data_IF_497503805421
#
_entry.id   IF_497503805421
#
_cell.length_a   1.000
_cell.length_b   1.000
_cell.length_c   1.000
_cell.angle_alpha   90.00
_cell.angle_beta   90.00
_cell.angle_gamma   90.00
#
_symmetry.space_group_name_H-M   'P 1'
#
loop_
_entity.id
_entity.type
_entity.pdbx_description
1 polymer ?
#
# COMPACT_ATOMS: atom_id res chain seq x y z
N UNK A 1 15.48 -3.00 -14.76
CA UNK A 1 13.95 -2.76 -14.35
C UNK A 1 13.49 -2.47 -15.54
N UNK A 2 12.52 -3.35 -16.12
CA UNK A 2 11.80 -3.27 -17.34
C UNK A 2 10.55 -2.06 -16.80
N UNK A 3 10.64 -0.90 -17.38
CA UNK A 3 9.86 -0.06 -17.23
C UNK A 3 8.11 -0.31 -17.76
N UNK A 4 7.98 -1.14 -18.51
CA UNK A 4 6.70 -1.85 -19.25
C UNK A 4 6.99 -3.32 -18.95
N UNK A 5 5.92 -4.05 -18.25
CA UNK A 5 5.56 -5.38 -18.47
C UNK A 5 4.25 -5.45 -18.76
N UNK A 6 4.43 -6.72 -19.25
CA UNK A 6 2.88 -7.55 -19.82
C UNK A 6 2.10 -7.77 -18.41
N UNK A 7 1.02 -8.20 -18.52
CA UNK A 7 -0.10 -8.63 -17.39
C UNK A 7 -1.32 -9.62 -18.15
N UNK A 8 -0.63 -11.12 -17.51
CA UNK A 8 -1.67 -11.87 -18.07
C UNK A 8 -1.86 -13.03 -17.12
N UNK A 9 -3.13 -13.88 -16.91
CA UNK A 9 -2.84 -15.19 -15.81
C UNK A 9 -2.01 -16.14 -16.73
N UNK A 10 -1.05 -16.43 -16.05
CA UNK A 10 -0.17 -17.52 -15.83
C UNK A 10 -0.66 -18.68 -15.15
N UNK A 11 0.04 -19.56 -15.62
CA UNK A 11 -0.38 -21.09 -14.52
C UNK A 11 -0.82 -21.37 -13.36
N UNK A 12 -0.27 -20.36 -12.71
CA UNK A 12 -0.05 -20.32 -10.81
C UNK A 12 -1.32 -19.61 -10.74
N UNK A 13 -1.33 -18.38 -11.10
CA UNK A 13 -2.67 -17.34 -11.14
C UNK A 13 -3.98 -18.25 -11.29
N UNK A 14 -3.99 -18.70 -12.76
CA UNK A 14 -5.18 -19.50 -13.32
C UNK A 14 -5.70 -20.34 -12.04
N UNK A 15 -4.81 -21.28 -11.32
CA UNK A 15 -4.99 -22.66 -10.68
C UNK A 15 -5.76 -21.53 -9.04
N UNK A 16 -5.80 -20.87 -9.07
CA UNK A 16 -6.55 -20.37 -7.76
C UNK A 16 -5.44 -19.58 -6.87
N UNK A 17 -4.03 -18.83 -7.34
CA UNK A 17 -3.16 -17.90 -6.91
C UNK A 17 -3.64 -16.37 -7.46
N UNK A 18 -3.12 -15.77 -6.89
CA UNK A 18 -3.93 -14.51 -7.10
C UNK A 18 -3.72 -13.70 -8.14
N UNK A 19 -5.00 -12.95 -8.96
CA UNK A 19 -5.02 -12.24 -10.13
C UNK A 19 -3.43 -11.05 -10.29
N UNK A 20 -2.85 -11.41 -11.45
CA UNK A 20 -1.90 -10.41 -11.46
C UNK A 20 -2.16 -9.33 -11.93
N UNK A 21 -3.85 -9.47 -12.22
CA UNK A 21 -4.55 -7.85 -12.85
C UNK A 21 -4.51 -6.66 -11.37
N UNK A 22 -4.93 -7.45 -10.78
CA UNK A 22 -5.22 -7.12 -9.24
C UNK A 22 -4.09 -6.47 -8.28
N UNK A 23 -3.37 -7.55 -8.48
CA UNK A 23 -1.87 -6.93 -8.07
C UNK A 23 -1.44 -5.53 -8.43
N UNK A 24 -1.35 -5.70 -9.90
CA UNK A 24 -1.10 -4.44 -10.76
C UNK A 24 -1.96 -3.31 -10.23
N UNK A 25 -3.18 -3.44 -10.32
CA UNK A 25 -4.22 -2.66 -10.15
C UNK A 25 -4.23 -1.95 -8.76
N UNK A 26 -3.91 -2.67 -7.73
CA UNK A 26 -3.80 -2.24 -6.04
C UNK A 26 -2.21 -1.62 -6.06
N UNK A 27 -1.50 -2.22 -6.38
CA UNK A 27 -0.30 -1.07 -6.48
C UNK A 27 -0.40 0.20 -7.14
N UNK A 28 -0.88 0.34 -7.99
CA UNK A 28 -1.46 1.71 -8.75
C UNK A 28 -2.15 2.84 -7.88
N UNK A 29 -3.13 1.78 -7.11
CA UNK A 29 -4.17 2.68 -6.38
C UNK A 29 -4.13 2.92 -5.02
N UNK A 30 -3.04 2.20 -4.60
CA UNK A 30 -2.71 2.51 -2.96
C UNK A 30 -2.15 3.69 -2.51
N UNK A 31 -2.71 4.62 -1.86
CA UNK A 31 -2.43 6.08 -1.19
C UNK A 31 -2.04 6.39 -2.17
N UNK A 32 -2.56 6.45 -3.46
CA UNK A 32 -2.17 7.54 -4.79
C UNK A 32 -3.58 7.96 -4.96
N UNK A 33 -3.23 9.47 -5.61
CA UNK A 33 -4.75 9.95 -6.58
C UNK A 33 -4.87 9.23 -7.98
N UNK A 34 -5.90 8.67 -8.40
CA UNK A 34 -6.11 7.78 -9.24
C UNK A 34 -7.10 8.53 -10.25
N UNK A 35 -6.92 8.17 -11.53
CA UNK A 35 -7.62 8.37 -12.74
C UNK A 35 -8.22 7.47 -13.26
N UNK A 36 -9.42 6.68 -13.38
CA UNK A 36 -9.42 5.68 -13.93
C UNK A 36 -11.10 5.96 -15.35
N UNK A 37 -10.37 4.97 -16.26
CA UNK A 37 -11.47 4.80 -17.54
C UNK A 37 -11.78 3.58 -17.75
N UNK A 38 -13.11 3.12 -17.44
CA UNK A 38 -13.42 1.97 -17.63
C UNK A 38 -15.46 2.24 -18.29
N UNK A 39 -15.63 1.47 -19.35
CA UNK A 39 -17.07 1.30 -19.62
C UNK A 39 -17.65 0.23 -18.71
N UNK A 40 -17.22 -0.95 -18.55
CA UNK A 40 -17.79 -2.00 -17.73
C UNK A 40 -16.99 -2.15 -16.60
N UNK A 41 -17.95 -2.02 -14.96
CA UNK A 41 -17.56 -1.97 -13.67
C UNK A 41 -18.68 -2.76 -12.63
N UNK A 42 -17.78 -3.57 -11.99
CA UNK A 42 -18.41 -4.08 -11.51
C UNK A 42 -18.32 -3.38 -9.73
N UNK A 43 -19.24 -2.87 -9.30
CA UNK A 43 -19.68 -2.03 -8.12
C UNK A 43 -18.50 -2.63 -7.01
N UNK A 44 -18.98 -3.88 -6.87
CA UNK A 44 -18.15 -4.30 -5.62
C UNK A 44 -16.69 -4.47 -5.86
N UNK A 45 -15.88 -4.55 -7.10
CA UNK A 45 -14.68 -4.96 -7.56
C UNK A 45 -14.23 -3.05 -7.36
N UNK A 46 -15.04 -2.63 -7.94
CA UNK A 46 -14.56 -0.90 -7.95
C UNK A 46 -14.33 -0.28 -6.59
N UNK A 47 -15.56 -0.32 -5.56
CA UNK A 47 -15.76 0.06 -4.30
C UNK A 47 -14.73 -0.57 -3.89
N UNK A 48 -13.75 -1.55 -3.97
CA UNK A 48 -12.77 -2.35 -3.68
C UNK A 48 -11.45 -1.05 -4.07
N UNK A 49 -11.15 -1.02 -5.08
CA UNK A 49 -10.31 -0.57 -5.42
C UNK A 49 -9.75 0.80 -5.12
N UNK A 50 -11.24 1.82 -4.96
CA UNK A 50 -11.31 3.31 -4.78
C UNK A 50 -11.26 3.38 -2.82
N UNK A 51 -11.29 2.80 -2.32
CA UNK A 51 -11.41 2.78 -0.90
C UNK A 51 -9.32 2.22 -0.43
N UNK A 52 -8.83 1.94 -1.18
CA UNK A 52 -7.05 2.10 -1.44
C UNK A 52 -6.82 3.44 -1.79
N UNK A 53 -7.14 4.01 -2.62
CA UNK A 53 -6.71 5.70 -2.85
C UNK A 53 -7.05 6.46 -1.80
N UNK A 54 -6.16 7.44 -2.28
CA UNK A 54 -6.41 9.19 -1.45
C UNK A 54 -7.68 9.55 -2.34
N UNK A 55 -7.55 10.20 -3.27
CA UNK A 55 -8.66 10.50 -3.93
C UNK A 55 -8.72 10.15 -5.29
N UNK A 56 -10.01 9.97 -6.34
CA UNK A 56 -10.23 9.13 -7.65
C UNK A 56 -11.08 9.73 -8.69
N UNK A 57 -11.10 9.73 -9.58
CA UNK A 57 -11.66 10.49 -10.90
C UNK A 57 -11.60 9.05 -11.91
N UNK A 58 -13.38 9.13 -12.42
CA UNK A 58 -13.68 8.49 -13.17
C UNK A 58 -14.49 8.56 -14.49
N UNK A 59 -13.98 8.14 -15.82
CA UNK A 59 -14.70 8.82 -16.81
C UNK A 59 -14.92 7.17 -17.49
N UNK A 60 -16.25 7.20 -17.57
CA UNK A 60 -16.98 5.72 -18.01
C UNK A 60 -18.50 6.11 -18.85
N UNK A 61 -18.51 5.02 -19.63
CA UNK A 61 -19.92 5.33 -20.34
C UNK A 61 -20.91 4.63 -19.11
N UNK A 62 -21.35 5.73 -18.55
CA UNK A 62 -22.62 5.53 -17.66
C UNK A 62 -23.72 4.68 -18.25
N UNK A 63 -24.30 4.90 -19.70
CA UNK A 63 -25.36 3.81 -20.21
C UNK A 63 -24.84 2.54 -20.01
N UNK A 64 -23.69 2.57 -20.73
CA UNK A 64 -23.26 0.78 -20.65
C UNK A 64 -22.84 0.36 -19.35
N UNK A 65 -22.47 1.10 -18.38
CA UNK A 65 -22.38 0.33 -17.07
C UNK A 65 -23.58 0.21 -16.31
N UNK A 66 -24.93 1.08 -16.69
CA UNK A 66 -26.17 0.81 -15.87
C UNK A 66 -26.61 -0.72 -16.65
N UNK A 67 -26.74 -0.19 -18.29
CA UNK A 67 -26.94 -2.08 -19.14
C UNK A 67 -26.58 -2.57 -18.74
N UNK A 68 -25.61 -2.97 -18.17
CA UNK A 68 -24.87 -4.55 -18.16
C UNK A 68 -25.02 -4.68 -16.86
N UNK A 69 -25.53 -4.46 -15.80
CA UNK A 69 -26.11 -4.70 -14.48
C UNK A 69 -27.61 -5.24 -14.45
N UNK A 70 -28.30 -5.82 -13.25
CA UNK A 70 -29.59 -6.26 -12.55
C UNK A 70 -30.35 -5.01 -12.43
N UNK A 71 -31.45 -4.83 -12.42
CA UNK A 71 -32.56 -3.89 -11.94
C UNK A 71 -32.16 -3.65 -10.53
N UNK A 72 -32.01 -4.37 -9.73
CA UNK A 72 -31.28 -4.41 -8.32
C UNK A 72 -29.88 -3.34 -8.21
N UNK A 73 -29.15 -4.06 -9.18
CA UNK A 73 -27.82 -3.13 -8.85
C UNK A 73 -27.83 -2.18 -9.54
N UNK A 74 -28.71 -1.79 -10.69
CA UNK A 74 -28.74 -0.44 -11.64
C UNK A 74 -29.05 0.70 -10.18
N UNK A 75 -29.93 0.19 -9.56
CA UNK A 75 -30.03 1.47 -8.81
C UNK A 75 -29.46 1.47 -7.40
N UNK A 76 -28.42 0.64 -7.11
CA UNK A 76 -27.12 0.87 -6.66
C UNK A 76 -26.19 1.48 -7.30
N UNK A 77 -25.88 1.54 -8.19
CA UNK A 77 -25.01 2.43 -9.59
C UNK A 77 -25.54 3.75 -9.57
N UNK A 78 -26.92 4.10 -9.68
CA UNK A 78 -27.52 5.60 -9.21
C UNK A 78 -27.36 6.07 -8.27
N UNK A 79 -27.11 5.56 -7.05
CA UNK A 79 -27.27 5.85 -5.96
C UNK A 79 -25.64 6.27 -5.75
N UNK A 80 -24.83 5.66 -6.06
CA UNK A 80 -23.20 5.47 -5.97
C UNK A 80 -22.79 6.91 -7.00
N UNK A 81 -23.34 7.16 -7.96
CA UNK A 81 -23.46 8.14 -9.06
C UNK A 81 -23.67 9.67 -8.53
N UNK A 82 -25.10 9.45 -8.04
CA UNK A 82 -25.56 11.18 -7.13
C UNK A 82 -24.87 10.60 -5.70
N UNK A 83 -23.81 9.96 -5.29
CA UNK A 83 -23.31 10.65 -4.66
C UNK A 83 -21.97 10.89 -4.68
N UNK A 84 -21.32 10.22 -5.39
CA UNK A 84 -19.41 10.55 -6.05
C UNK A 84 -19.99 11.61 -7.09
N UNK A 85 -21.23 12.44 -7.37
CA UNK A 85 -21.52 13.28 -8.62
C UNK A 85 -19.80 14.06 -9.36
N UNK A 86 -19.43 14.57 -8.29
CA UNK A 86 -17.77 15.11 -8.77
C UNK A 86 -17.34 14.27 -9.19
N UNK A 87 -16.72 13.14 -8.90
CA UNK A 87 -15.73 12.58 -9.27
C UNK A 87 -16.11 11.22 -10.42
N UNK A 88 -17.38 11.48 -11.08
CA UNK A 88 -17.78 10.73 -12.63
C UNK A 88 -18.01 11.46 -13.10
N UNK A 89 -17.24 11.38 -14.59
CA UNK A 89 -17.77 12.54 -15.32
C UNK A 89 -18.01 11.09 -17.06
N UNK A 90 -19.62 11.24 -17.37
CA UNK A 90 -20.28 10.56 -17.94
C UNK A 90 -19.62 10.86 -19.59
N UNK A 91 -18.82 9.81 -20.25
CA UNK A 91 -18.07 10.17 -21.99
C UNK A 91 -18.86 8.83 -22.72
N UNK A 92 -19.80 8.90 -23.02
CA UNK A 92 -20.45 7.98 -23.97
C UNK A 92 -19.17 7.51 -25.39
N UNK A 93 -19.70 6.09 -25.45
CA UNK A 93 -18.80 5.11 -26.05
C UNK A 93 -17.41 5.34 -25.87
N UNK A 94 -17.13 5.33 -24.72
CA UNK A 94 -15.90 5.63 -24.21
C UNK A 94 -15.39 3.92 -23.64
N UNK A 95 -14.74 3.06 -24.92
CA UNK A 95 -14.12 1.82 -24.27
C UNK A 95 -13.14 1.53 -23.89
N UNK A 96 -12.36 2.35 -23.42
CA UNK A 96 -10.78 2.08 -22.79
C UNK A 96 -11.04 1.63 -21.67
N UNK A 97 -9.77 1.01 -21.22
CA UNK A 97 -9.49 0.04 -19.61
C UNK A 97 -8.41 0.87 -19.66
N UNK A 98 -8.45 1.76 -18.27
CA UNK A 98 -6.85 2.26 -17.63
C UNK A 98 -6.93 2.61 -16.25
N UNK A 99 -6.32 2.70 -15.65
CA UNK A 99 -5.92 2.72 -14.13
C UNK A 99 -4.83 3.80 -14.15
N UNK A 100 -4.79 4.91 -13.74
CA UNK A 100 -3.48 6.23 -13.90
C UNK A 100 -3.34 6.39 -12.28
N UNK A 101 -1.90 5.98 -11.96
CA UNK A 101 -1.52 7.06 -10.84
C UNK A 101 -0.51 8.19 -10.88
N UNK A 102 0.29 8.34 -10.17
CA UNK A 102 1.61 9.40 -10.30
C UNK A 102 2.08 9.24 -11.05
N UNK A 103 2.75 7.71 -10.96
CA UNK A 103 3.97 7.00 -11.51
C UNK A 103 4.02 5.96 -12.13
N UNK A 104 2.82 5.17 -11.91
CA UNK A 104 2.39 4.14 -12.71
C UNK A 104 0.99 3.97 -13.49
N UNK A 105 1.06 3.38 -14.55
CA UNK A 105 -0.17 2.96 -14.78
C UNK A 105 -0.45 1.82 -15.41
N UNK A 106 -1.60 1.08 -15.38
CA UNK A 106 -2.47 -0.31 -16.31
C UNK A 106 -3.34 0.01 -17.60
N UNK A 107 -3.35 -0.42 -18.53
CA UNK A 107 -4.12 -0.49 -19.42
C UNK A 107 -3.93 -1.69 -20.07
N UNK A 108 -5.08 -2.37 -20.32
CA UNK A 108 -5.40 -3.57 -21.20
C UNK A 108 -7.03 -3.30 -21.75
N UNK A 109 -7.06 -4.69 -21.70
CA UNK A 109 -8.91 -5.49 -22.26
C UNK A 109 -9.54 -5.92 -21.00
N UNK A 110 -9.12 -6.27 -20.32
CA UNK A 110 -9.70 -6.44 -18.56
C UNK A 110 -10.80 -5.18 -18.09
N UNK A 111 -11.77 -4.89 -18.07
CA UNK A 111 -12.55 -4.23 -17.58
C UNK A 111 -12.79 -4.26 -16.14
N UNK A 112 -12.89 -3.43 -15.30
CA UNK A 112 -13.13 -3.15 -13.65
C UNK A 112 -14.58 -4.39 -12.98
N UNK A 113 -14.36 -5.54 -13.48
CA UNK A 113 -15.28 -6.65 -13.03
C UNK A 113 -14.72 -7.76 -12.13
N UNK A 114 -15.18 -8.63 -10.86
CA UNK A 114 -14.56 -9.49 -10.71
C UNK A 114 -14.10 -10.33 -11.70
N UNK A 115 -15.18 -10.83 -12.49
CA UNK A 115 -14.85 -11.50 -13.69
C UNK A 115 -14.03 -11.07 -14.34
N UNK A 116 -13.55 -10.04 -15.00
CA UNK A 116 -13.00 -9.20 -16.00
C UNK A 116 -11.31 -9.64 -15.13
N UNK A 117 -11.10 -9.86 -14.04
CA UNK A 117 -9.94 -9.37 -12.98
C UNK A 117 -9.60 -10.99 -12.84
N UNK A 118 -10.49 -11.81 -12.77
CA UNK A 118 -10.19 -13.09 -11.97
C UNK A 118 -10.31 -14.18 -12.96
N UNK A 119 -11.44 -14.37 -13.70
CA UNK A 119 -11.71 -15.26 -14.38
C UNK A 119 -11.55 -15.33 -16.24
N UNK A 120 -11.50 -14.31 -16.78
CA UNK A 120 -11.19 -13.92 -18.28
C UNK A 120 -10.10 -13.70 -18.74
N UNK A 121 -9.94 -14.56 -19.91
CA UNK A 121 -8.57 -14.40 -20.56
C UNK A 121 -8.43 -13.07 -21.12
N UNK A 122 -7.80 -12.61 -20.46
CA UNK A 122 -7.11 -11.09 -20.98
C UNK A 122 -6.17 -10.77 -20.87
N UNK A 123 -5.12 -9.47 -21.15
CA UNK A 123 -3.98 -8.71 -21.33
C UNK A 123 -4.01 -7.85 -21.16
N UNK A 124 -3.08 -7.02 -20.49
CA UNK A 124 -2.84 -5.57 -20.04
C UNK A 124 -0.98 -5.93 -20.35
N UNK A 125 -0.48 -4.34 -19.98
CA UNK A 125 0.42 -3.45 -20.30
C UNK A 125 0.65 -2.76 -18.61
N UNK A 126 1.40 -3.14 -17.58
CA UNK A 126 1.37 -2.31 -16.69
C UNK A 126 3.40 -1.59 -16.44
N UNK A 127 2.86 -0.07 -16.28
CA UNK A 127 3.73 1.29 -16.92
C UNK A 127 4.52 1.57 -15.53
N UNK A 128 5.52 1.87 -15.66
CA UNK A 128 6.38 2.10 -14.74
C UNK A 128 7.14 3.43 -15.34
N UNK A 129 7.07 3.51 -16.98
CA UNK A 129 7.54 4.69 -17.41
C UNK A 129 7.00 5.85 -17.63
N UNK A 130 8.03 6.83 -16.95
CA UNK A 130 7.41 8.41 -16.63
C UNK A 130 7.22 8.99 -18.05
N UNK A 131 7.33 8.67 -18.84
CA UNK A 131 6.97 9.93 -19.85
C UNK A 131 5.82 9.49 -20.59
N UNK A 132 5.49 7.81 -20.71
CA UNK A 132 4.28 6.91 -20.88
C UNK A 132 3.16 7.36 -19.52
N UNK A 133 3.68 7.78 -18.69
CA UNK A 133 2.54 7.66 -17.16
C UNK A 133 2.18 9.24 -17.93
N UNK A 134 2.67 9.71 -17.88
CA UNK A 134 2.37 11.54 -18.18
C UNK A 134 1.55 11.68 -19.66
N UNK A 135 1.74 11.15 -20.89
CA UNK A 135 1.48 11.24 -21.62
C UNK A 135 -0.36 10.96 -21.07
N UNK A 136 -0.61 9.24 -20.80
CA UNK A 136 -1.85 8.77 -20.42
C UNK A 136 -2.19 10.26 -19.16
N UNK A 137 -1.43 10.14 -17.93
CA UNK A 137 -2.40 11.82 -17.14
C UNK A 137 -2.71 12.95 -17.91
N UNK A 138 -2.31 12.90 -18.92
CA UNK A 138 -2.23 14.29 -19.81
C UNK A 138 -3.82 13.83 -20.91
N UNK A 139 -3.52 12.58 -21.43
CA UNK A 139 -4.78 11.74 -22.14
C UNK A 139 -6.23 11.67 -21.51
N UNK A 140 -6.15 11.59 -20.11
CA UNK A 140 -7.27 11.44 -18.94
C UNK A 140 -8.01 13.24 -19.12
N UNK A 141 -6.82 13.89 -18.62
CA UNK A 141 -7.19 14.70 -18.19
C UNK A 141 -7.43 15.88 -19.30
N UNK A 142 -7.26 15.46 -20.74
CA UNK A 142 -8.07 16.23 -21.73
C UNK A 142 -9.54 15.33 -22.36
N UNK A 143 -9.88 14.35 -22.06
CA UNK A 143 -11.20 13.52 -21.67
C UNK A 143 -11.98 13.99 -20.45
N UNK A 144 -11.38 14.49 -19.62
CA UNK A 144 -12.02 15.34 -18.26
C UNK A 144 -12.65 16.41 -18.67
N UNK A 145 -11.75 17.31 -19.02
CA UNK A 145 -12.04 18.59 -19.69
C UNK A 145 -13.10 18.34 -20.74
N UNK A 146 -13.26 17.53 -21.33
CA UNK A 146 -14.14 17.67 -22.39
C UNK A 146 -15.27 16.67 -21.91
N UNK A 147 -15.50 16.52 -21.25
CA UNK A 147 -16.96 15.60 -20.48
C UNK A 147 -17.22 16.15 -19.46
N UNK A 148 -18.36 15.60 -18.75
CA UNK A 148 -19.48 16.80 -17.29
C UNK A 148 -19.69 15.76 -16.56
N UNK A 149 -19.88 16.41 -15.27
CA UNK A 149 -20.43 15.55 -14.35
C UNK A 149 -22.24 14.91 -14.82
N UNK A 150 -22.56 13.84 -14.40
CA UNK A 150 -23.86 13.70 -14.49
C UNK A 150 -24.68 13.97 -14.10
N UNK A 151 -25.81 14.30 -15.17
CA UNK A 151 -27.54 15.21 -14.54
C UNK A 151 -28.03 14.32 -14.09
N UNK A 152 -28.08 14.44 -12.99
CA UNK A 152 -28.97 13.29 -11.81
C UNK A 152 -30.73 13.02 -12.84
N UNK A 153 -31.23 14.24 -13.13
CA UNK A 153 -32.62 14.05 -13.50
C UNK A 153 -32.36 13.21 -15.12
N UNK A 154 -31.63 13.84 -15.81
CA UNK A 154 -31.43 12.73 -16.73
C UNK A 154 -30.45 11.12 -16.53
N UNK A 155 -30.37 11.15 -15.72
CA UNK A 155 -29.70 9.71 -14.83
C UNK A 155 -31.01 8.86 -14.41
N UNK A 156 -32.43 9.29 -13.98
CA UNK A 156 -33.29 9.08 -13.61
C UNK A 156 -34.13 8.76 -14.71
N UNK A 157 -34.03 9.74 -15.72
CA UNK A 157 -35.33 9.66 -16.55
C UNK A 157 -34.76 8.08 -17.56
N UNK A 158 -33.59 7.71 -17.85
CA UNK A 158 -32.64 7.13 -18.36
C UNK A 158 -32.62 5.64 -17.94
N UNK A 159 -32.74 5.12 -16.67
CA UNK A 159 -32.60 4.19 -15.54
C UNK A 159 -34.73 3.58 -15.97
N UNK A 160 -35.81 4.68 -15.76
CA UNK A 160 -36.65 4.66 -16.27
C UNK A 160 -36.92 3.74 -17.49
N UNK A 161 -36.56 4.77 -18.57
CA UNK A 161 -36.54 4.08 -19.65
C UNK A 161 -35.96 2.59 -20.14
N UNK A 162 -35.04 2.34 -18.99
CA UNK A 162 -34.53 1.10 -19.07
C UNK A 162 -35.02 -0.49 -18.20
N UNK A 163 -35.79 0.39 -17.61
CA UNK A 163 -36.32 -0.79 -16.15
C UNK A 163 -36.89 -2.05 -16.62
N UNK A 164 -37.96 -1.92 -18.47
CA UNK A 164 -38.09 -3.17 -18.52
C UNK A 164 -36.92 -4.20 -19.34
N UNK A 165 -35.84 -3.84 -19.25
CA UNK A 165 -34.64 -4.29 -20.21
C UNK A 165 -34.06 -5.42 -19.40
N UNK A 166 -34.06 -6.93 -19.73
CA UNK A 166 -33.29 -7.67 -18.97
C UNK A 166 -32.01 -7.28 -18.75
N UNK A 167 -30.74 -7.89 -17.93
CA UNK A 167 -29.48 -7.64 -18.18
C UNK A 167 -29.21 -8.83 -19.07
N UNK A 168 -27.73 -8.75 -19.89
CA UNK A 168 -27.14 -9.12 -19.98
C UNK A 168 -26.98 -11.04 -19.65
N UNK A 169 -26.38 -11.20 -18.15
CA UNK A 169 -26.59 -11.73 -17.49
C UNK A 169 -27.64 -12.85 -17.39
N UNK A 170 -28.97 -12.67 -17.29
CA UNK A 170 -30.32 -12.69 -17.14
C UNK A 170 -30.33 -13.77 -18.43
N UNK A 171 -30.35 -13.14 -19.76
CA UNK A 171 -30.18 -13.65 -21.23
C UNK A 171 -29.44 -14.51 -20.97
N UNK A 172 -28.49 -14.86 -20.83
CA UNK A 172 -27.31 -15.63 -20.92
C UNK A 172 -27.39 -16.98 -20.00
N UNK A 173 -27.91 -16.77 -18.75
CA UNK A 173 -28.11 -18.03 -17.98
C UNK A 173 -29.43 -18.67 -18.75
N UNK A 174 -30.26 -18.09 -19.04
CA UNK A 174 -31.56 -18.63 -19.97
C UNK A 174 -30.95 -19.35 -21.13
N UNK A 175 -30.11 -19.29 -21.75
CA UNK A 175 -29.90 -20.15 -23.13
C UNK A 175 -28.60 -21.01 -23.05
N UNK A 176 -28.71 -22.11 -23.21
CA UNK A 176 -27.21 -22.81 -23.31
C UNK A 176 -26.12 -22.34 -23.97
N UNK A 177 -24.95 -22.17 -23.79
CA UNK A 177 -23.82 -21.95 -23.91
C UNK A 177 -23.04 -23.33 -24.94
N UNK A 178 -22.30 -22.57 -26.15
CA UNK A 178 -21.82 -23.43 -27.03
C UNK A 178 -20.88 -24.16 -26.55
N UNK A 179 -20.56 -25.51 -26.55
CA UNK A 179 -19.28 -26.02 -26.41
C UNK A 179 -17.74 -25.87 -26.50
N UNK A 180 -17.12 -26.01 -25.38
CA UNK A 180 -15.82 -24.93 -25.42
C UNK A 180 -14.78 -25.96 -24.91
N UNK A 181 -13.45 -26.18 -25.17
CA UNK A 181 -12.53 -26.87 -24.35
C UNK A 181 -11.23 -26.28 -23.27
N UNK A 182 -11.77 -24.73 -23.83
CA UNK A 182 -11.56 -23.11 -23.28
C UNK A 182 -10.81 -23.73 -21.38
N UNK A 183 -9.60 -24.12 -20.78
CA UNK A 183 -9.77 -23.90 -19.48
C UNK A 183 -9.66 -22.62 -18.71
N UNK A 184 -10.47 -22.76 -17.38
CA UNK A 184 -11.55 -21.82 -17.11
C UNK A 184 -10.21 -20.70 -15.87
N UNK A 185 -9.99 -19.91 -16.27
CA UNK A 185 -9.65 -19.15 -15.04
C UNK A 185 -10.09 -19.03 -13.66
N UNK A 186 -9.23 -19.65 -13.20
CA UNK A 186 -9.85 -19.27 -11.44
C UNK A 186 -8.76 -18.50 -10.50
N UNK A 187 -8.66 -17.37 -10.51
CA UNK A 187 -8.00 -16.07 -10.02
C UNK A 187 -8.16 -15.94 -8.67
N UNK A 188 -7.60 -15.25 -7.78
CA UNK A 188 -8.64 -14.78 -6.86
C UNK A 188 -8.00 -13.33 -6.47
N UNK A 189 -8.62 -12.05 -5.63
CA UNK A 189 -8.32 -11.08 -5.87
C UNK A 189 -7.03 -11.04 -4.26
N UNK A 190 -6.55 -10.29 -4.33
CA UNK A 190 -5.89 -9.85 -3.26
C UNK A 190 -5.92 -9.39 -2.44
N UNK A 191 -5.67 -9.80 -0.99
CA UNK A 191 -6.52 -10.08 0.44
C UNK A 191 -6.84 -8.79 0.71
N UNK A 192 -7.78 -8.32 1.03
CA UNK A 192 -8.36 -6.93 0.94
C UNK A 192 -7.89 -6.47 1.90
N UNK A 193 -6.81 -4.88 1.91
CA UNK A 193 -6.16 -4.27 2.73
C UNK A 193 -7.11 -4.34 4.31
N UNK A 194 -8.15 -3.34 3.91
CA UNK A 194 -9.35 -3.29 4.84
C UNK A 194 -9.29 -4.02 6.11
N UNK A 195 -9.70 -5.53 5.70
CA UNK A 195 -10.02 -6.84 5.88
C UNK A 195 -8.88 -7.40 7.01
N UNK A 196 -7.29 -6.98 5.85
CA UNK A 196 -6.13 -7.55 6.56
C UNK A 196 -5.76 -6.66 7.58
N UNK A 197 -5.91 -5.09 7.50
CA UNK A 197 -6.03 -4.65 8.70
C UNK A 197 -6.68 -4.85 10.24
N UNK A 198 -8.03 -5.01 9.82
CA UNK A 198 -9.06 -5.19 10.86
C UNK A 198 -8.15 -6.86 11.35
N UNK A 199 -8.24 -7.93 10.95
CA UNK A 199 -7.39 -9.32 11.16
C UNK A 199 -6.28 -9.34 11.85
N UNK A 200 -5.22 -8.54 11.23
CA UNK A 200 -3.94 -7.69 12.19
C UNK A 200 -4.35 -6.95 13.40
N UNK A 201 -4.72 -6.47 13.83
CA UNK A 201 -5.19 -5.81 15.20
C UNK A 201 -6.38 -7.39 15.87
N UNK A 202 -6.81 -7.93 15.45
CA UNK A 202 -7.60 -9.04 15.79
C UNK A 202 -6.76 -9.88 16.08
N UNK A 203 -5.58 -10.31 15.56
CA UNK A 203 -4.62 -11.40 15.88
C UNK A 203 -3.65 -10.73 16.71
N UNK A 204 -3.58 -9.58 16.87
CA UNK A 204 -2.30 -9.24 17.90
C UNK A 204 -3.14 -8.04 18.44
N UNK A 205 -4.23 -8.08 19.02
CA UNK A 205 -5.23 -7.39 20.01
C UNK A 205 -3.91 -6.67 21.09
N UNK A 206 -3.53 -7.71 21.64
CA UNK A 206 -2.78 -6.93 23.10
C UNK A 206 -1.54 -6.02 22.75
N UNK A 207 -0.70 -6.83 21.67
CA UNK A 207 0.45 -6.26 21.37
C UNK A 207 -0.03 -4.62 20.52
N UNK A 208 -1.12 -4.68 19.53
CA UNK A 208 -2.07 -3.08 19.23
C UNK A 208 -1.88 -2.42 19.83
N UNK A 209 -2.84 -2.91 21.02
CA UNK A 209 -2.77 -1.67 22.77
C UNK A 209 -1.59 -1.36 23.11
N UNK A 210 -0.48 -2.24 23.26
CA UNK A 210 1.05 -1.68 23.72
C UNK A 210 1.87 -1.04 22.87
N UNK A 211 1.58 -1.18 21.81
CA UNK A 211 2.04 -0.52 20.59
C UNK A 211 1.58 1.02 20.63
N UNK A 212 0.18 1.40 20.55
CA UNK A 212 -0.66 2.58 20.87
C UNK A 212 -0.29 3.19 21.92
N UNK A 213 -0.29 2.51 22.63
CA UNK A 213 0.02 3.28 24.28
C UNK A 213 1.60 3.80 24.26
N UNK A 214 2.59 2.76 23.30
CA UNK A 214 4.03 2.97 23.55
C UNK A 214 4.46 4.23 22.66
N UNK A 215 3.59 4.55 21.67
CA UNK A 215 3.82 5.54 20.41
C UNK A 215 3.09 7.09 21.51
N UNK A 216 2.04 6.87 22.03
CA UNK A 216 1.10 7.98 22.72
C UNK A 216 2.13 8.56 23.41
N UNK A 217 3.31 7.40 24.47
CA UNK A 217 4.43 7.98 25.01
C UNK A 217 5.84 8.08 24.57
N UNK A 218 6.25 8.25 23.73
CA UNK A 218 7.39 8.35 22.45
C UNK A 218 7.56 9.07 21.83
N UNK A 219 6.07 9.13 21.11
CA UNK A 219 6.40 9.94 19.72
C UNK A 219 5.92 11.50 20.43
N UNK A 220 6.40 12.70 20.27
CA UNK A 220 6.62 13.92 20.16
C UNK A 220 5.29 14.34 19.50
N UNK A 221 5.37 14.16 18.00
CA UNK A 221 3.79 14.26 16.82
C UNK A 221 4.05 13.22 16.36
N UNK A 222 2.65 13.01 15.52
CA UNK A 222 2.62 12.09 14.15
C UNK A 222 3.41 12.34 12.94
N UNK A 223 4.16 13.25 12.82
CA UNK A 223 5.33 13.43 12.06
C UNK A 223 6.70 12.41 12.11
N UNK A 224 6.93 12.97 13.67
CA UNK A 224 8.02 12.60 13.94
C UNK A 224 7.85 10.58 14.36
N UNK A 225 7.00 10.51 14.47
CA UNK A 225 7.17 8.89 14.43
C UNK A 225 6.77 8.07 12.98
N UNK A 226 6.00 8.71 12.00
CA UNK A 226 5.80 8.20 10.76
C UNK A 226 7.33 8.64 10.05
N UNK A 227 8.22 9.21 10.14
CA UNK A 227 9.53 9.47 9.87
C UNK A 227 10.71 8.13 10.55
N UNK A 228 9.96 7.79 11.66
CA UNK A 228 10.61 6.64 12.12
C UNK A 228 10.46 5.50 11.89
N UNK A 229 9.24 5.13 11.62
CA UNK A 229 8.84 4.08 10.33
C UNK A 229 9.22 4.30 9.34
N UNK A 230 9.63 5.16 8.36
CA UNK A 230 9.83 5.43 7.26
C UNK A 230 11.86 4.69 7.03
N UNK A 231 12.42 5.45 8.19
CA UNK A 231 13.64 4.77 8.83
C UNK A 231 13.72 3.64 8.68
N UNK A 232 12.81 2.65 9.62
CA UNK A 232 12.66 1.51 9.57
C UNK A 232 12.54 0.92 8.66
N UNK A 233 11.83 1.43 7.40
CA UNK A 233 11.45 1.01 6.19
C UNK A 233 12.80 0.65 5.66
N UNK A 234 13.20 1.64 5.52
CA UNK A 234 14.79 1.75 4.41
C UNK A 234 15.52 0.74 4.96
N UNK A 235 15.86 0.45 6.45
CA UNK A 235 16.61 -0.59 6.82
C UNK A 235 15.79 -1.96 6.72
N UNK A 236 14.60 -2.14 6.57
CA UNK A 236 13.91 -3.61 6.30
C UNK A 236 13.81 -3.98 4.84
N UNK A 237 13.80 -3.05 3.93
CA UNK A 237 13.91 -3.31 2.55
C UNK A 237 15.46 -3.59 2.31
N UNK A 238 16.48 -2.59 2.80
CA UNK A 238 17.91 -3.04 2.62
C UNK A 238 18.18 -3.93 3.06
N UNK A 239 18.31 -4.76 4.04
CA UNK A 239 18.00 -6.18 4.70
C UNK A 239 17.65 -7.00 4.44
N UNK A 240 16.19 -6.67 3.57
CA UNK A 240 15.18 -8.13 3.10
C UNK A 240 14.87 -8.90 4.23
N UNK A 241 14.91 -7.99 5.37
CA UNK A 241 14.64 -9.40 6.34
C UNK A 241 13.10 -9.04 6.28
N UNK A 242 12.71 -10.80 6.42
CA UNK A 242 11.36 -10.74 6.99
C UNK A 242 11.16 -10.92 8.35
N UNK A 243 9.40 -10.75 8.46
CA UNK A 243 9.03 -10.65 10.17
C UNK A 243 9.38 -12.22 10.83
N UNK A 244 9.46 -12.72 10.40
CA UNK A 244 9.79 -14.13 10.61
C UNK A 244 11.06 -14.85 10.53
N UNK A 245 11.96 -13.99 10.19
CA UNK A 245 13.29 -14.07 10.09
C UNK A 245 14.06 -14.29 11.64
N UNK A 246 14.77 -15.38 11.64
CA UNK A 246 15.55 -15.49 13.15
C UNK A 246 16.59 -14.71 13.41
N UNK A 247 17.18 -13.91 13.08
CA UNK A 247 17.69 -12.56 12.91
C UNK A 247 16.82 -11.16 13.44
N UNK A 248 15.80 -11.26 13.18
CA UNK A 248 15.35 -10.11 13.38
C UNK A 248 14.37 -9.81 14.73
N UNK A 249 14.46 -8.95 15.11
CA UNK A 249 13.70 -8.66 16.63
C UNK A 249 13.23 -7.43 16.28
N UNK A 250 11.56 -7.01 16.40
CA UNK A 250 11.32 -5.63 16.74
C UNK A 250 10.22 -5.90 17.82
N UNK A 251 10.92 -5.27 19.03
CA UNK A 251 10.16 -5.16 20.30
C UNK A 251 9.55 -4.38 20.62
N UNK A 252 8.26 -4.41 21.48
CA UNK A 252 7.47 -3.23 22.36
C UNK A 252 8.24 -3.75 23.50
N UNK A 253 9.42 -2.68 24.39
CA UNK A 253 9.79 -2.45 25.62
C UNK A 253 9.20 -2.49 27.12
N UNK A 254 9.19 -2.70 27.53
CA UNK A 254 8.87 -2.32 29.15
C UNK A 254 8.84 -1.12 29.09
N UNK A 255 10.27 -0.08 28.75
CA UNK A 255 10.09 1.10 28.56
C UNK A 255 9.18 2.22 28.21
N UNK A 256 8.84 1.52 26.93
CA UNK A 256 7.78 2.01 26.27
C UNK A 256 8.43 2.75 25.14
N UNK A 257 9.64 1.93 24.63
CA UNK A 257 9.93 1.86 23.15
C UNK A 257 9.96 0.93 22.51
N UNK A 258 10.42 1.28 20.67
CA UNK A 258 10.26 0.04 19.91
C UNK A 258 11.32 -0.49 18.83
N UNK A 259 12.07 -0.85 19.59
CA UNK A 259 13.91 -0.87 19.24
C UNK A 259 13.73 -1.97 18.46
N UNK A 260 14.52 -1.61 16.91
CA UNK A 260 14.86 -3.03 16.16
C UNK A 260 16.20 -3.52 16.35
N UNK A 261 16.17 -4.99 16.76
CA UNK A 261 17.38 -5.32 16.86
C UNK A 261 18.03 -6.73 15.73
N UNK A 262 18.93 -6.62 14.99
CA UNK A 262 19.50 -7.61 14.09
C UNK A 262 20.53 -8.66 15.02
N UNK A 263 20.11 -9.66 15.12
CA UNK A 263 21.05 -10.32 15.89
C UNK A 263 20.96 -10.26 17.27
N UNK A 264 22.42 -9.25 17.68
CA UNK A 264 22.39 -9.42 19.34
C UNK A 264 22.34 -7.61 19.87
N UNK A 265 22.60 -7.00 18.75
CA UNK A 265 22.45 -5.68 19.08
C UNK A 265 21.22 -4.81 18.20
N UNK A 266 21.21 -3.88 19.06
CA UNK A 266 20.05 -2.52 18.62
C UNK A 266 20.72 -1.93 17.64
N UNK A 267 20.12 -2.02 16.16
CA UNK A 267 20.48 -1.33 15.14
C UNK A 267 19.62 -0.03 14.69
N UNK A 268 18.36 0.16 15.39
CA UNK A 268 17.67 1.13 15.48
C UNK A 268 16.76 1.39 16.27
N UNK A 269 17.04 2.62 17.25
CA UNK A 269 16.24 2.60 18.91
C UNK A 269 15.28 4.01 18.75
N UNK A 270 14.11 4.25 18.89
CA UNK A 270 13.59 5.39 19.12
C UNK A 270 13.58 5.62 20.66
N UNK A 271 14.32 6.97 20.81
CA UNK A 271 14.36 7.61 22.56
C UNK A 271 12.98 8.48 22.63
N UNK A 272 13.36 8.93 23.98
CA UNK A 272 11.78 9.77 23.96
C UNK A 272 13.22 11.49 23.79
N UNK A 273 12.01 12.39 24.19
CA UNK A 273 12.26 13.69 23.53
C UNK A 273 12.42 13.77 22.66
N UNK A 274 12.26 12.68 21.31
CA UNK A 274 12.42 13.03 19.74
C UNK A 274 13.77 12.64 19.21
N UNK A 275 14.61 11.89 20.42
CA UNK A 275 15.87 11.41 20.22
C UNK A 275 15.74 10.27 19.30
N UNK A 276 16.88 9.44 18.31
CA UNK A 276 16.89 8.09 17.61
C UNK A 276 18.54 7.83 17.83
N UNK A 277 18.66 6.72 18.25
CA UNK A 277 19.53 5.73 18.33
C UNK A 277 19.94 5.22 17.02
N UNK A 278 21.11 5.20 16.92
CA UNK A 278 21.87 4.09 15.65
C UNK A 278 22.98 3.06 15.72
N UNK A 279 23.41 2.23 15.49
CA UNK A 279 24.31 1.79 15.43
C UNK A 279 25.49 2.22 14.78
N UNK A 280 26.39 2.29 14.74
CA UNK A 280 27.60 2.96 14.36
C UNK A 280 28.91 2.32 14.00
N UNK A 281 29.73 2.00 12.85
CA UNK A 281 30.93 1.64 12.83
C UNK A 281 31.90 2.42 13.42
N UNK A 282 33.19 1.67 14.12
CA UNK A 282 34.31 2.93 15.03
C UNK A 282 34.88 3.69 14.28
N UNK A 283 34.79 3.38 13.03
CA UNK A 283 35.08 4.92 11.85
C UNK A 283 34.42 6.00 11.94
N UNK A 284 33.41 5.83 12.62
CA UNK A 284 32.58 6.94 12.53
C UNK A 284 33.00 8.29 13.45
N UNK A 285 33.25 9.30 12.98
CA UNK A 285 34.42 10.26 13.39
C UNK A 285 33.76 11.69 14.02
N UNK A 286 34.24 11.66 15.13
CA UNK A 286 33.85 12.83 15.97
C UNK A 286 33.50 14.33 15.39
N UNK A 287 34.24 14.20 14.37
CA UNK A 287 34.09 15.55 13.46
C UNK A 287 32.61 16.24 13.28
N UNK A 288 32.02 15.37 12.58
CA UNK A 288 30.74 15.03 12.17
C UNK A 288 29.95 15.24 13.22
N UNK A 289 29.71 14.80 14.65
CA UNK A 289 28.99 15.23 15.43
C UNK A 289 28.26 16.19 15.83
N UNK A 290 28.55 17.13 15.37
CA UNK A 290 27.89 18.65 15.67
C UNK A 290 27.16 19.07 14.18
N UNK A 291 27.96 18.55 13.08
CA UNK A 291 26.76 18.78 11.96
C UNK A 291 26.20 17.58 12.10
N UNK A 292 25.99 16.80 12.93
CA UNK A 292 24.84 15.47 12.57
C UNK A 292 24.17 15.61 13.51
N UNK A 293 24.01 16.53 14.62
CA UNK A 293 22.93 16.47 15.59
C UNK A 293 23.64 15.41 16.60
N UNK A 294 24.49 14.82 16.95
CA UNK A 294 24.75 13.87 17.79
C UNK A 294 24.66 14.55 19.53
N UNK A 295 23.61 14.40 19.69
CA UNK A 295 23.51 14.66 21.50
C UNK A 295 24.15 13.28 22.93
N UNK A 296 24.18 12.29 22.29
CA UNK A 296 25.00 11.33 23.68
C UNK A 296 25.74 9.99 22.75
N UNK A 297 26.48 9.99 22.95
CA UNK A 297 27.12 8.44 22.70
C UNK A 297 27.20 7.62 24.29
N UNK A 298 26.23 7.20 24.61
CA UNK A 298 25.79 6.45 26.27
C UNK A 298 26.10 5.30 25.90
N UNK A 299 27.26 4.36 26.69
CA UNK A 299 27.68 3.50 26.53
C UNK A 299 27.68 2.82 25.59
N UNK A 300 28.99 3.93 24.43
CA UNK A 300 28.03 4.10 22.98
C UNK A 300 29.79 3.01 22.57
N UNK A 301 29.81 1.89 22.59
CA UNK A 301 30.44 0.66 22.42
C UNK A 301 29.78 -0.14 22.64
N UNK A 302 29.32 -1.00 21.44
CA UNK A 302 29.12 -2.50 21.67
C UNK A 302 30.56 -3.18 21.63
N UNK A 303 30.66 -4.32 22.95
CA UNK A 303 31.70 -5.13 23.34
C UNK A 303 31.72 -6.84 23.12
N UNK A 304 32.54 -7.26 22.75
CA UNK A 304 32.65 -8.87 22.26
C UNK A 304 34.02 -8.99 23.08
N UNK A 305 33.93 -9.99 23.61
CA UNK A 305 35.36 -10.42 24.62
C UNK A 305 36.06 -9.27 25.20
N UNK A 306 35.39 -8.18 25.59
CA UNK A 306 36.02 -7.21 25.68
C UNK A 306 36.76 -6.26 24.75
N UNK A 307 36.75 -6.56 23.22
CA UNK A 307 36.91 -5.79 22.25
C UNK A 307 35.69 -5.04 22.02
N UNK A 308 36.26 -3.97 21.36
CA UNK A 308 34.95 -2.44 20.95
C UNK A 308 34.79 -2.95 20.00
N UNK A 309 33.38 -3.55 18.88
CA UNK A 309 33.60 -3.50 17.67
C UNK A 309 32.06 -2.22 16.73
N UNK A 310 31.42 -1.79 17.55
CA UNK A 310 30.34 -1.10 16.91
C UNK A 310 29.94 0.16 18.18
N UNK A 311 30.03 1.74 17.40
CA UNK A 311 29.48 2.78 18.24
C UNK A 311 27.84 2.17 18.73
N UNK A 312 27.58 3.10 19.49
CA UNK A 312 26.03 3.84 19.56
C UNK A 312 25.70 4.97 20.28
N UNK A 313 25.24 5.58 18.58
CA UNK A 313 24.99 7.24 18.66
C UNK A 313 23.40 7.61 18.58
N UNK A 314 23.28 8.54 19.25
CA UNK A 314 21.86 9.07 19.65
C UNK A 314 22.13 10.26 19.14
N UNK A 315 21.10 10.79 18.19
CA UNK A 315 20.94 12.02 17.47
C UNK A 315 19.38 12.70 17.86
N UNK A 316 19.11 14.04 18.15
CA UNK A 316 18.43 14.96 18.17
C UNK A 316 17.51 15.13 17.07
N UNK A 317 16.37 14.55 16.94
CA UNK A 317 15.78 14.78 15.85
C UNK A 317 14.33 15.03 15.82
N UNK A 318 13.79 15.91 17.06
CA UNK A 318 12.78 16.40 17.46
C UNK A 318 11.77 16.71 16.32
N UNK A 319 11.68 17.44 15.62
CA UNK A 319 10.49 17.76 14.38
C UNK A 319 10.62 16.67 13.38
N UNK A 320 11.66 15.95 12.70
CA UNK A 320 11.97 15.54 11.68
C UNK A 320 13.35 14.72 11.73
N UNK A 321 12.72 13.52 11.52
CA UNK A 321 13.96 12.05 11.28
C UNK A 321 14.16 12.41 10.26
N UNK A 322 15.74 13.51 9.55
CA UNK A 322 16.29 13.25 8.95
C UNK A 322 17.68 12.86 8.54
N UNK A 323 18.26 12.37 7.73
CA UNK A 323 19.97 11.80 7.68
C UNK A 323 20.22 12.16 6.36
N UNK A 324 21.45 12.28 6.25
CA UNK A 324 22.36 12.15 4.81
C UNK A 324 22.41 10.95 4.55
N UNK A 325 23.18 10.56 2.77
CA UNK A 325 23.07 9.84 2.29
C UNK A 325 24.62 8.95 3.10
N UNK A 326 25.54 9.97 3.60
CA UNK A 326 26.51 9.61 3.95
C UNK A 326 26.85 8.97 5.42
N UNK A 327 25.79 9.27 6.20
CA UNK A 327 25.74 9.20 7.47
C UNK A 327 24.75 7.34 7.72
N UNK A 328 23.75 7.88 6.74
CA UNK A 328 22.81 6.61 6.57
C UNK A 328 23.68 5.18 5.71
N UNK A 329 24.88 5.90 4.88
CA UNK A 329 25.59 4.49 4.34
C UNK A 329 26.78 3.90 5.74
N UNK A 330 27.59 4.86 6.89
CA UNK A 330 27.81 4.57 7.88
C UNK A 330 26.69 2.93 8.67
N UNK A 331 25.27 3.93 9.10
CA UNK A 331 24.76 2.86 9.14
C UNK A 331 24.22 1.96 9.08
N UNK A 332 24.11 1.66 7.69
CA UNK A 332 23.90 0.52 6.81
C UNK A 332 25.25 -0.53 6.88
N UNK A 333 26.12 0.20 6.73
CA UNK A 333 27.57 -0.54 6.87
C UNK A 333 27.91 -1.46 8.44
N UNK A 334 27.17 -0.68 9.32
CA UNK A 334 27.33 -1.03 10.71
C UNK A 334 25.86 -2.27 10.74
N UNK A 335 25.05 -2.14 9.95
CA UNK A 335 23.61 -3.07 10.60
C UNK A 335 24.03 -4.27 9.35
N UNK A 336 24.87 -4.31 8.02
CA UNK A 336 25.66 -5.60 7.17
C UNK A 336 26.33 -6.17 8.11
N UNK A 337 27.62 -5.19 8.96
CA UNK A 337 27.87 -6.35 10.02
C UNK A 337 27.35 -6.97 10.97
N UNK A 338 25.94 -6.40 11.41
CA UNK A 338 25.51 -7.05 12.46
C UNK A 338 24.53 -8.00 11.46
N UNK A 339 24.40 -8.06 10.64
CA UNK A 339 23.04 -8.95 9.93
C UNK A 339 24.41 -10.34 9.44
N UNK A 340 25.64 -10.46 9.16
CA UNK A 340 26.28 -11.42 9.30
C UNK A 340 27.06 -12.32 10.39
N UNK A 341 26.79 -11.20 11.18
CA UNK A 341 27.23 -11.83 13.26
C UNK A 341 26.90 -13.50 13.29
N UNK A 342 25.19 -13.33 13.01
CA UNK A 342 24.90 -14.65 13.61
C UNK A 342 23.66 -15.12 12.99
N UNK A 343 22.99 -16.33 12.76
CA UNK A 343 22.01 -16.71 12.39
C UNK A 343 20.46 -16.71 13.10
N UNK A 344 20.59 -16.30 14.22
CA UNK A 344 19.50 -16.20 14.87
C UNK A 344 20.20 -15.32 16.36
N UNK A 345 19.25 -14.38 16.73
CA UNK A 345 19.10 -13.35 17.39
C UNK A 345 18.95 -14.40 19.06
N UNK A 346 19.24 -13.94 20.02
CA UNK A 346 19.12 -14.44 21.68
C UNK A 346 17.72 -14.16 21.90
N UNK A 347 17.14 -12.40 21.42
CA UNK A 347 16.37 -11.69 21.66
C UNK A 347 14.60 -12.66 20.95
N UNK A 348 14.66 -13.40 20.18
CA UNK A 348 13.41 -13.58 19.53
C UNK A 348 12.26 -13.78 20.10
N UNK A 349 12.36 -14.45 20.78
CA UNK A 349 11.04 -14.26 22.36
C UNK A 349 10.48 -13.21 22.42
N UNK A 350 11.13 -12.29 22.08
CA UNK A 350 10.58 -10.66 22.03
C UNK A 350 10.40 -10.10 21.12
N UNK A 351 10.04 -10.84 20.12
CA UNK A 351 10.25 -10.41 18.72
C UNK A 351 8.05 -10.09 18.56
N UNK A 352 7.48 -8.75 18.00
CA UNK A 352 6.48 -8.44 18.32
C UNK A 352 6.32 -8.09 16.69
N UNK A 353 5.21 -8.97 15.93
CA UNK A 353 5.32 -9.06 14.65
C UNK A 353 4.29 -7.71 14.10
N UNK A 354 3.79 -7.10 15.43
CA UNK A 354 3.02 -6.29 14.56
C UNK A 354 3.63 -4.85 14.55
N UNK A 355 4.81 -4.82 15.19
CA UNK A 355 6.01 -4.07 14.92
C UNK A 355 6.33 -3.61 13.31
N UNK A 356 6.64 -4.91 13.10
CA UNK A 356 6.93 -5.47 11.92
C UNK A 356 5.50 -4.63 10.62
N UNK A 357 4.21 -5.11 10.80
CA UNK A 357 3.15 -4.89 10.21
C UNK A 357 3.13 -3.15 10.34
N UNK A 358 3.28 -2.18 11.21
CA UNK A 358 2.88 -0.82 11.39
C UNK A 358 4.46 -0.35 10.83
N UNK A 359 5.27 -1.08 10.40
CA UNK A 359 6.24 -0.28 9.14
C UNK A 359 6.13 -1.25 7.83
N UNK A 360 5.71 -2.18 7.66
CA UNK A 360 5.59 -3.08 6.43
C UNK A 360 4.49 -2.38 5.97
N UNK A 361 3.51 -2.55 6.34
CA UNK A 361 1.64 -2.65 5.83
C UNK A 361 1.23 -0.79 6.40
N UNK A 362 1.51 -0.20 4.93
CA UNK A 362 1.19 1.31 5.33
C UNK A 362 -0.47 1.24 5.65
N UNK A 363 -1.52 0.75 5.45
CA UNK A 363 -2.57 1.10 5.74
C UNK A 363 -3.20 0.85 7.16
N UNK A 364 -2.24 -0.84 7.68
CA UNK A 364 -2.25 -0.25 9.49
C UNK A 364 -1.30 0.02 10.08
N UNK A 365 -0.48 0.83 9.32
CA UNK A 365 0.51 2.15 9.83
C UNK A 365 -0.08 3.45 10.13
N UNK A 366 -1.35 4.07 8.73
CA UNK A 366 -2.55 4.75 8.61
C UNK A 366 -3.26 5.08 10.31
N UNK A 367 -4.15 3.24 9.85
CA UNK A 367 -4.63 3.16 10.99
C UNK A 367 -4.38 3.62 12.47
N UNK A 368 -3.41 3.00 12.28
CA UNK A 368 -2.50 3.06 13.86
C UNK A 368 -2.09 4.30 14.83
N UNK A 369 -1.87 4.86 13.34
CA UNK A 369 -1.47 6.64 13.52
C UNK A 369 -3.05 7.04 13.61
N UNK A 370 -3.57 7.18 12.82
CA UNK A 370 -5.16 7.53 12.95
C UNK A 370 -6.03 7.51 14.77
N UNK A 371 -5.97 6.20 14.89
CA UNK A 371 -6.06 5.81 16.37
C UNK A 371 -5.63 7.30 17.49
N UNK A 372 -4.06 6.81 17.33
CA UNK A 372 -3.33 7.71 18.21
C UNK A 372 -3.39 9.01 18.12
N UNK A 373 -3.78 9.91 17.35
CA UNK A 373 -3.51 11.28 16.71
C UNK A 373 -4.91 11.78 16.58
N UNK A 374 -6.10 10.86 16.44
CA UNK A 374 -7.16 11.53 16.40
C UNK A 374 -7.54 12.16 17.76
N UNK A 375 -8.11 13.39 18.03
CA UNK A 375 -8.43 14.37 19.21
C UNK A 375 -7.48 15.56 18.75
N UNK A 376 -6.70 16.08 18.14
CA UNK A 376 -6.30 17.24 18.07
C UNK A 376 -6.56 18.18 16.55
N UNK A 377 -7.77 17.97 16.35
CA UNK A 377 -8.43 19.21 15.36
C UNK A 377 -9.74 20.23 15.74
#
# INVERSE_FOLDING_TARGET
MNKIQLVYHDKESSRGGESPFDKVITAIVRNEDVSIVCPYIGMKYFERIIKLANYWRLITDVEEWICSHNKKERQKIKNFISEKSSSIHHYRDIHAKVVIGNSKAFIGSSNLTEKGITERVEMGVFIEEKELVVELQNWFRDLWDKSESINTQALDEYILSISSLPSYNEIYNTIGGLPSKSTSIKAKLVDDVGTSVQNIIKNYKESHQRLVTCIKKLAPNRKWINDYFDLAKDLIEFTSLKSNDPRLVMSITKRGRIPITINQRYVLNPEYNGKIGLIMPLDYEMEDYTKDGVVQIDDGYFFRNKIREALWVVFERKNRIEFSDSLKSYWKQAVMTELERSKISGFKRFHEPIVYEAIMNISYRKRLLDEIFYDNV
#
